data_IF_459856123695
#
_entry.id   IF_459856123695
#
_cell.length_a   1.000
_cell.length_b   1.000
_cell.length_c   1.000
_cell.angle_alpha   90.00
_cell.angle_beta   90.00
_cell.angle_gamma   90.00
#
_symmetry.space_group_name_H-M   'P 1'
#
loop_
_entity.id
_entity.type
_entity.pdbx_description
1 polymer ?
#
# COMPACT_ATOMS: atom_id res chain seq x y z
N UNK A 1 -9.57 69.22 44.51
CA UNK A 1 -10.13 67.56 44.20
C UNK A 1 -9.34 67.10 45.42
N UNK A 2 -9.76 66.20 45.95
CA UNK A 2 -9.08 65.71 47.48
C UNK A 2 -8.08 64.77 46.97
N UNK A 3 -6.80 65.22 47.38
CA UNK A 3 -5.40 64.72 47.42
C UNK A 3 -5.89 62.51 48.34
N UNK A 4 -6.63 62.91 49.01
CA UNK A 4 -6.62 61.57 49.61
C UNK A 4 -7.80 60.39 48.34
N UNK A 5 -8.56 61.04 47.30
CA UNK A 5 -9.08 60.54 46.32
C UNK A 5 -7.97 59.92 45.18
N UNK A 6 -7.34 60.83 44.83
CA UNK A 6 -6.26 60.44 44.42
C UNK A 6 -4.81 59.29 44.15
N UNK A 7 -4.73 59.01 45.73
CA UNK A 7 -3.93 58.55 46.20
C UNK A 7 -4.73 57.10 46.77
N UNK A 8 -5.75 57.04 46.36
CA UNK A 8 -6.57 55.66 46.42
C UNK A 8 -6.63 55.15 44.99
N UNK A 9 -6.46 56.19 44.45
CA UNK A 9 -6.96 55.77 43.20
C UNK A 9 -5.41 55.36 42.50
N UNK A 10 -4.52 55.66 42.81
CA UNK A 10 -3.16 55.38 42.65
C UNK A 10 -2.88 53.51 43.47
N UNK A 11 -3.39 53.65 44.20
CA UNK A 11 -2.96 52.08 45.14
C UNK A 11 -4.13 51.20 44.57
N UNK A 12 -5.01 51.67 44.30
CA UNK A 12 -5.70 50.73 43.32
C UNK A 12 -5.37 50.16 41.81
N UNK A 13 -4.94 51.38 40.98
CA UNK A 13 -4.18 51.34 40.14
C UNK A 13 -2.87 50.40 39.90
N UNK A 14 -1.90 50.72 41.15
CA UNK A 14 -1.27 50.05 41.03
C UNK A 14 -1.35 48.70 41.57
N UNK A 15 -2.13 47.83 42.09
CA UNK A 15 -2.98 46.82 42.57
C UNK A 15 -3.25 46.13 41.19
N UNK A 16 -3.70 46.56 40.49
CA UNK A 16 -4.26 45.96 39.04
C UNK A 16 -3.36 46.22 38.29
N UNK A 17 -2.59 46.74 37.67
CA UNK A 17 -1.06 46.69 37.33
C UNK A 17 -0.62 45.41 37.91
N UNK A 18 0.09 45.03 39.04
CA UNK A 18 0.42 43.96 39.78
C UNK A 18 -0.04 42.80 39.35
N UNK A 19 -1.95 42.68 39.49
CA UNK A 19 -2.30 41.49 38.84
C UNK A 19 -2.43 41.35 37.23
N UNK A 20 -2.16 42.35 36.36
CA UNK A 20 -1.85 42.70 34.97
C UNK A 20 -0.77 41.81 34.77
N UNK A 21 0.56 41.95 35.63
CA UNK A 21 1.78 41.53 35.58
C UNK A 21 1.97 40.03 35.54
N UNK A 22 1.19 39.93 36.67
CA UNK A 22 0.99 38.54 37.15
C UNK A 22 0.49 37.18 36.38
N UNK A 23 -0.18 38.04 35.81
CA UNK A 23 -1.52 37.05 34.32
C UNK A 23 -0.51 36.32 33.38
N UNK A 24 -0.13 37.98 33.04
CA UNK A 24 1.20 38.00 32.07
C UNK A 24 2.34 36.86 32.40
N UNK A 25 2.82 36.58 33.69
CA UNK A 25 3.66 35.58 33.68
C UNK A 25 3.30 34.36 33.67
N UNK A 26 2.04 34.22 34.30
CA UNK A 26 1.24 33.08 34.38
C UNK A 26 0.88 32.22 32.42
N UNK A 27 0.61 32.93 31.82
CA UNK A 27 0.12 32.68 31.11
C UNK A 27 1.69 32.52 30.01
N UNK A 28 2.90 33.08 30.35
CA UNK A 28 3.85 32.78 29.45
C UNK A 28 4.78 31.97 30.25
N UNK A 29 4.19 31.04 31.26
CA UNK A 29 4.98 30.21 31.82
C UNK A 29 4.19 28.92 31.05
N UNK A 30 2.75 29.12 31.32
CA UNK A 30 1.90 28.25 30.36
C UNK A 30 2.39 27.94 28.82
N UNK A 31 2.35 29.30 28.58
CA UNK A 31 3.28 28.58 26.77
C UNK A 31 4.30 28.06 26.91
N UNK A 32 5.51 28.34 27.64
CA UNK A 32 6.58 27.70 28.07
C UNK A 32 6.53 26.38 28.17
N UNK A 33 5.42 26.21 29.28
CA UNK A 33 5.19 24.72 29.62
C UNK A 33 4.71 23.68 28.06
N UNK A 34 3.66 24.61 27.33
CA UNK A 34 2.94 23.71 26.48
C UNK A 34 4.29 23.98 25.19
N UNK A 35 5.08 24.57 25.00
CA UNK A 35 6.49 24.60 23.87
C UNK A 35 7.21 23.82 24.32
N UNK A 36 7.32 22.97 25.62
CA UNK A 36 8.22 22.02 25.61
C UNK A 36 7.11 20.50 25.54
N UNK A 37 6.36 20.39 25.27
CA UNK A 37 5.72 19.57 24.71
C UNK A 37 5.98 19.33 23.34
N UNK A 38 5.66 20.34 22.84
CA UNK A 38 5.78 20.53 21.32
C UNK A 38 7.41 20.09 20.56
N UNK A 39 8.42 19.89 21.94
CA UNK A 39 9.63 19.41 21.37
C UNK A 39 9.75 18.19 20.60
N UNK A 40 10.63 17.69 19.81
CA UNK A 40 10.30 16.37 19.28
C UNK A 40 11.13 15.50 19.86
N UNK A 41 12.30 15.86 20.75
CA UNK A 41 13.08 14.92 21.86
C UNK A 41 11.59 14.51 23.19
N UNK A 42 10.65 15.03 23.20
CA UNK A 42 9.84 14.64 24.90
C UNK A 42 8.36 14.17 24.22
N UNK A 43 7.94 14.23 22.66
CA UNK A 43 7.08 13.50 22.12
C UNK A 43 7.30 12.90 21.19
N UNK A 44 7.47 10.97 20.78
CA UNK A 44 7.89 10.43 19.81
C UNK A 44 6.21 10.60 18.85
N UNK A 45 5.48 10.61 19.24
CA UNK A 45 4.61 10.61 18.13
C UNK A 45 4.40 12.01 17.41
N UNK A 46 5.36 13.24 17.83
CA UNK A 46 5.74 14.34 16.79
C UNK A 46 6.35 13.98 16.43
N UNK A 47 7.32 13.20 16.32
CA UNK A 47 8.73 12.77 15.80
C UNK A 47 8.06 11.73 14.21
N UNK A 48 6.94 11.13 15.16
CA UNK A 48 6.36 9.61 13.74
C UNK A 48 5.45 10.58 12.61
N UNK A 49 5.12 11.75 13.08
CA UNK A 49 3.74 12.30 12.55
C UNK A 49 4.81 13.60 11.88
N UNK A 50 5.98 14.27 12.37
CA UNK A 50 6.85 14.60 10.94
C UNK A 50 7.63 13.68 9.95
N UNK A 51 7.80 12.71 10.43
CA UNK A 51 7.80 11.37 9.68
C UNK A 51 7.18 11.00 8.39
N UNK A 52 5.86 10.95 8.73
CA UNK A 52 4.39 10.84 7.88
C UNK A 52 4.44 11.81 6.77
N UNK A 53 3.91 13.19 7.69
CA UNK A 53 4.02 14.27 6.71
C UNK A 53 5.06 14.35 5.62
N UNK A 54 6.30 14.48 6.52
CA UNK A 54 7.54 14.07 5.23
C UNK A 54 7.54 12.83 4.32
N UNK A 55 6.69 11.49 4.52
CA UNK A 55 6.76 10.96 3.37
C UNK A 55 7.96 9.90 3.99
N UNK A 56 8.59 10.13 4.75
CA UNK A 56 9.78 9.60 5.35
C UNK A 56 9.44 7.89 5.71
N UNK A 57 8.34 7.50 6.14
CA UNK A 57 7.60 6.77 6.92
C UNK A 57 7.39 5.40 5.32
N UNK A 58 6.94 6.22 4.20
CA UNK A 58 6.56 5.30 3.11
C UNK A 58 7.76 5.22 2.10
N UNK A 59 8.80 6.03 2.28
CA UNK A 59 9.78 5.83 1.61
C UNK A 59 10.39 4.98 1.99
N UNK A 60 10.30 4.87 3.11
CA UNK A 60 11.44 3.26 4.26
C UNK A 60 10.06 2.29 3.33
N UNK A 61 8.85 2.21 3.89
CA UNK A 61 8.35 0.78 3.79
C UNK A 61 8.33 0.64 1.85
N UNK A 62 8.61 1.36 1.28
CA UNK A 62 8.60 1.02 -0.42
C UNK A 62 10.53 0.78 -0.12
N UNK A 63 11.20 1.26 0.19
CA UNK A 63 12.93 0.50 0.46
C UNK A 63 12.39 -1.13 0.63
N UNK A 64 11.92 -0.99 2.13
CA UNK A 64 12.06 -2.42 2.55
C UNK A 64 11.08 -3.53 2.28
N UNK A 65 10.20 -2.86 1.17
CA UNK A 65 9.09 -3.50 0.52
C UNK A 65 10.04 -4.30 -1.09
N UNK A 66 11.11 -3.41 -1.71
CA UNK A 66 12.04 -3.84 -2.75
C UNK A 66 12.87 -4.55 -2.14
N UNK A 67 13.64 -4.20 -1.57
CA UNK A 67 14.67 -4.99 -0.56
C UNK A 67 13.99 -6.70 -0.27
N UNK A 68 12.90 -7.01 0.48
CA UNK A 68 12.21 -7.83 0.75
C UNK A 68 11.63 -8.66 -0.55
N UNK A 69 11.62 -8.08 -1.95
CA UNK A 69 10.95 -8.65 -3.34
C UNK A 69 12.34 -9.03 -4.02
N UNK A 70 13.26 -8.99 -4.36
CA UNK A 70 14.84 -9.85 -5.08
C UNK A 70 15.29 -10.44 -3.65
N UNK A 71 15.23 -10.62 -2.78
CA UNK A 71 16.54 -11.40 -2.05
C UNK A 71 15.74 -12.57 -1.00
N UNK A 72 15.61 -13.92 -1.60
CA UNK A 72 14.97 -15.16 -0.60
C UNK A 72 16.90 -15.02 -0.06
N UNK A 73 16.58 -14.86 0.86
CA UNK A 73 17.91 -14.12 2.61
C UNK A 73 18.56 -15.89 2.10
N UNK A 74 20.31 -15.52 2.09
CA UNK A 74 20.98 -16.50 1.89
C UNK A 74 20.46 -17.95 3.26
N UNK A 75 20.18 -18.13 4.22
CA UNK A 75 19.83 -18.97 5.23
C UNK A 75 18.25 -19.05 4.78
N UNK A 76 17.83 -18.18 4.39
CA UNK A 76 16.42 -19.33 3.75
C UNK A 76 16.48 -20.14 2.64
N UNK A 77 17.31 -19.40 1.51
CA UNK A 77 17.71 -21.01 0.59
C UNK A 77 18.78 -22.14 1.29
N UNK A 78 19.02 -22.09 2.06
CA UNK A 78 19.56 -23.03 2.77
C UNK A 78 18.75 -24.04 3.52
N UNK A 79 17.49 -23.40 3.97
CA UNK A 79 16.50 -23.41 4.56
C UNK A 79 15.61 -25.04 3.79
N UNK A 80 15.57 -23.53 2.46
CA UNK A 80 14.94 -24.69 1.34
C UNK A 80 15.26 -26.03 0.73
N UNK A 81 16.78 -26.05 1.00
CA UNK A 81 18.00 -27.08 0.32
C UNK A 81 17.54 -28.10 1.28
N UNK A 82 17.66 -28.21 2.33
CA UNK A 82 17.19 -28.85 3.48
C UNK A 82 15.81 -29.36 3.42
N UNK A 83 14.85 -28.35 2.94
CA UNK A 83 13.43 -29.33 2.95
C UNK A 83 13.47 -30.04 1.56
N UNK A 84 14.14 -29.89 0.67
CA UNK A 84 14.21 -30.48 -0.65
C UNK A 84 15.16 -31.49 -0.60
N UNK A 85 16.19 -31.90 0.43
CA UNK A 85 16.64 -33.21 0.61
C UNK A 85 15.60 -33.80 1.74
N UNK A 86 14.92 -33.19 2.63
CA UNK A 86 14.10 -34.31 3.42
C UNK A 86 13.22 -34.37 2.43
N UNK A 87 12.43 -33.69 1.78
CA UNK A 87 11.32 -33.98 0.52
C UNK A 87 11.62 -35.24 0.16
N UNK A 88 12.68 -35.44 -0.52
CA UNK A 88 13.82 -36.61 -1.25
C UNK A 88 13.58 -38.17 -0.39
N UNK A 89 13.87 -37.85 0.95
CA UNK A 89 14.23 -38.79 1.79
C UNK A 89 13.13 -39.45 2.25
N UNK A 90 11.98 -38.99 2.51
CA UNK A 90 10.92 -39.26 3.26
C UNK A 90 9.79 -39.69 1.89
N UNK A 91 9.60 -39.42 0.42
CA UNK A 91 9.10 -39.80 -0.53
C UNK A 91 10.11 -41.03 -1.21
N UNK A 92 11.00 -41.18 -0.77
CA UNK A 92 11.61 -42.27 -1.35
C UNK A 92 11.54 -43.76 -0.09
N UNK A 93 11.59 -42.76 1.00
CA UNK A 93 10.69 -44.05 2.40
C UNK A 93 9.60 -44.17 1.83
N UNK A 94 8.20 -43.56 1.91
CA UNK A 94 7.48 -43.59 1.47
C UNK A 94 6.91 -43.98 0.13
N UNK A 95 7.61 -44.14 -1.12
CA UNK A 95 7.54 -44.70 -1.82
C UNK A 95 7.96 -46.22 -1.56
N UNK A 96 9.19 -46.64 -0.91
CA UNK A 96 9.61 -47.62 -0.80
C UNK A 96 8.04 -48.68 0.15
N UNK A 97 7.89 -48.04 1.06
CA UNK A 97 6.59 -48.19 1.61
C UNK A 97 5.29 -48.44 1.11
N UNK A 98 4.74 -47.70 -0.40
CA UNK A 98 3.74 -47.96 -0.82
C UNK A 98 4.01 -48.62 -2.08
N UNK A 99 5.24 -48.96 -2.60
CA UNK A 99 5.29 -50.47 -3.25
C UNK A 99 5.43 -51.35 -2.38
N UNK A 100 5.39 -51.52 -0.75
CA UNK A 100 4.50 -52.86 -0.22
C UNK A 100 3.24 -52.39 0.28
N UNK A 101 2.54 -51.28 -0.12
CA UNK A 101 1.39 -51.06 -0.31
C UNK A 101 0.65 -50.37 -1.17
N UNK A 102 0.31 -50.90 -2.74
CA UNK A 102 -0.39 -50.41 -3.94
C UNK A 102 -1.17 -50.62 -4.19
N UNK A 103 -2.32 -49.57 -4.10
CA UNK A 103 -3.26 -49.06 -5.22
C UNK A 103 -3.85 -47.80 -5.09
N UNK A 104 -3.69 -47.29 -5.82
CA UNK A 104 -4.58 -45.77 -5.97
C UNK A 104 -3.83 -44.37 -6.84
N UNK A 105 -3.56 -44.09 -8.25
CA UNK A 105 -3.04 -43.62 -8.82
C UNK A 105 -3.46 -41.77 -9.19
N UNK A 106 -3.00 -41.14 -9.57
CA UNK A 106 -2.80 -39.52 -9.37
C UNK A 106 -3.59 -39.09 -11.09
N UNK A 107 -4.22 -37.77 -10.52
CA UNK A 107 -4.08 -37.15 -11.81
C UNK A 107 -4.28 -34.99 -11.38
N UNK A 108 -3.33 -34.65 -12.07
CA UNK A 108 -2.78 -33.01 -11.39
C UNK A 108 -3.73 -32.98 -13.30
N UNK A 109 -4.81 -31.85 -13.48
CA UNK A 109 -4.98 -31.16 -14.60
C UNK A 109 -4.64 -29.90 -14.67
N UNK A 110 -4.07 -29.25 -15.15
CA UNK A 110 -3.39 -27.50 -15.30
C UNK A 110 -3.92 -27.22 -16.89
N UNK A 111 -4.56 -26.41 -16.86
CA UNK A 111 -4.79 -25.47 -17.60
C UNK A 111 -5.04 -24.13 -18.04
N UNK A 112 -4.32 -23.14 -17.34
CA UNK A 112 -3.99 -21.81 -18.16
C UNK A 112 -5.10 -21.48 -19.30
N UNK A 113 -5.32 -19.93 -18.71
CA UNK A 113 -5.72 -18.76 -19.30
C UNK A 113 -4.99 -18.39 -20.80
N UNK A 114 -6.07 -18.22 -21.65
CA UNK A 114 -5.61 -17.75 -23.08
C UNK A 114 -5.87 -16.23 -23.05
N UNK A 115 -4.42 -15.18 -23.02
CA UNK A 115 -4.59 -14.06 -22.84
C UNK A 115 -5.03 -14.20 -24.73
N UNK A 116 -5.95 -12.18 -25.44
CA UNK A 116 -6.52 -12.23 -26.13
C UNK A 116 -4.90 -11.10 -26.65
N UNK A 117 -4.92 -11.70 -28.29
CA UNK A 117 -4.14 -10.86 -29.09
C UNK A 117 -5.03 -10.22 -30.28
N UNK A 118 -4.38 -8.94 -30.67
CA UNK A 118 -4.45 -7.78 -31.60
C UNK A 118 -5.31 -7.93 -32.65
N UNK A 119 -5.76 -9.54 -32.82
CA UNK A 119 -6.92 -9.83 -33.82
C UNK A 119 -8.02 -9.40 -33.27
N UNK A 120 -8.15 -9.98 -31.99
CA UNK A 120 -9.99 -9.00 -31.57
C UNK A 120 -10.24 -7.57 -31.93
N UNK A 121 -9.49 -6.68 -31.52
CA UNK A 121 -9.30 -4.74 -32.05
C UNK A 121 -10.08 -4.65 -33.54
N UNK A 122 -9.74 -5.35 -34.25
CA UNK A 122 -10.16 -5.53 -35.60
C UNK A 122 -11.75 -6.07 -35.88
N UNK A 123 -11.52 -7.69 -35.15
CA UNK A 123 -12.83 -8.05 -34.99
C UNK A 123 -13.99 -7.21 -34.26
N UNK A 124 -13.48 -6.35 -33.03
CA UNK A 124 -14.99 -5.52 -32.22
C UNK A 124 -15.07 -4.39 -33.10
N UNK A 125 -14.71 -3.71 -34.05
CA UNK A 125 -14.62 -2.76 -34.48
C UNK A 125 -15.45 -3.30 -35.67
N UNK A 126 -15.38 -4.28 -36.33
CA UNK A 126 -16.35 -5.11 -37.60
C UNK A 126 -17.51 -5.16 -36.93
N UNK A 127 -17.25 -5.88 -35.94
CA UNK A 127 -18.44 -6.09 -35.11
C UNK A 127 -19.64 -4.91 -34.56
N UNK A 128 -18.87 -4.04 -34.06
CA UNK A 128 -19.68 -2.34 -33.77
C UNK A 128 -20.39 -1.99 -35.41
N UNK A 129 -19.96 -2.34 -36.18
CA UNK A 129 -19.97 -1.31 -37.44
C UNK A 129 -21.59 -2.28 -38.02
N UNK A 130 -21.27 -3.19 -37.79
CA UNK A 130 -22.53 -4.20 -38.34
C UNK A 130 -23.66 -4.12 -37.13
N UNK A 131 -23.38 -4.01 -35.37
CA UNK A 131 -24.59 -3.45 -34.83
C UNK A 131 -25.14 -2.01 -35.02
N UNK A 132 -24.19 -1.34 -35.75
CA UNK A 132 -24.61 -0.12 -36.41
C UNK A 132 -25.78 -0.17 -37.42
N UNK A 133 -25.19 -0.71 -38.59
CA UNK A 133 -25.81 -1.18 -39.62
C UNK A 133 -27.36 -1.88 -39.31
N UNK A 134 -27.21 -3.13 -38.65
CA UNK A 134 -28.07 -3.97 -38.54
C UNK A 134 -29.53 -2.95 -37.46
N UNK A 135 -28.89 -2.23 -37.12
CA UNK A 135 -29.40 -0.71 -35.76
C UNK A 135 -30.70 -0.04 -36.88
N UNK A 136 -29.82 0.21 -37.47
CA UNK A 136 -30.28 1.55 -38.71
C UNK A 136 -31.08 0.85 -39.88
N UNK A 137 -30.98 -0.64 -40.34
CA UNK A 137 -31.68 -1.24 -41.32
C UNK A 137 -33.13 -1.02 -41.34
N UNK A 138 -33.81 -0.84 -41.04
CA UNK A 138 -35.85 -0.92 -40.25
C UNK A 138 -35.64 0.83 -41.30
N UNK A 139 -36.85 0.63 -41.86
CA UNK A 139 -37.18 1.82 -42.48
C UNK A 139 -37.67 2.91 -41.42
N UNK A 140 -38.15 2.24 -40.49
CA UNK A 140 -38.53 2.91 -39.06
C UNK A 140 -37.85 2.49 -38.13
N UNK A 141 -36.41 3.15 -37.51
CA UNK A 141 -35.81 2.55 -36.60
C UNK A 141 -36.77 2.59 -35.29
N UNK A 142 -36.53 1.87 -34.18
CA UNK A 142 -36.93 2.12 -32.95
C UNK A 142 -36.50 3.13 -32.36
N UNK A 143 -37.06 3.74 -31.13
CA UNK A 143 -36.32 4.68 -29.90
C UNK A 143 -35.31 3.68 -29.52
N UNK A 144 -35.20 2.15 -29.54
CA UNK A 144 -34.22 1.69 -28.57
C UNK A 144 -33.07 0.89 -29.76
N UNK A 145 -33.36 0.89 -30.84
CA UNK A 145 -32.68 1.17 -32.19
C UNK A 145 -31.70 2.38 -32.28
N UNK A 146 -32.29 3.38 -32.51
CA UNK A 146 -31.65 4.20 -32.39
C UNK A 146 -30.37 4.82 -31.30
N UNK A 147 -30.71 4.23 -29.73
CA UNK A 147 -29.82 4.68 -28.98
C UNK A 147 -28.68 3.08 -29.07
N UNK A 148 -29.23 2.01 -29.32
CA UNK A 148 -27.93 1.41 -29.80
C UNK A 148 -27.26 1.48 -30.71
N UNK A 149 -26.86 2.11 -31.95
CA UNK A 149 -26.57 2.97 -32.91
C UNK A 149 -25.66 3.59 -32.53
N UNK A 150 -26.09 4.60 -31.89
CA UNK A 150 -25.46 5.93 -31.06
C UNK A 150 -24.63 5.47 -29.78
N UNK A 151 -24.82 4.40 -29.54
CA UNK A 151 -23.83 3.76 -28.51
C UNK A 151 -22.19 3.11 -28.85
N UNK A 152 -22.59 2.62 -30.18
CA UNK A 152 -22.06 1.45 -31.22
C UNK A 152 -20.76 2.83 -31.55
N UNK A 153 -21.74 4.22 -32.08
CA UNK A 153 -21.06 4.88 -32.62
C UNK A 153 -19.60 6.05 -31.82
N UNK A 154 -20.02 5.96 -30.73
CA UNK A 154 -19.31 6.26 -29.06
C UNK A 154 -18.52 5.79 -29.24
N UNK A 155 -18.71 4.22 -29.06
CA UNK A 155 -17.71 3.57 -28.64
C UNK A 155 -16.59 3.20 -29.80
N UNK A 156 -16.80 3.27 -31.01
CA UNK A 156 -16.24 3.29 -32.46
C UNK A 156 -15.36 4.73 -32.22
N UNK A 157 -15.95 5.95 -31.65
CA UNK A 157 -15.49 7.39 -31.66
C UNK A 157 -14.18 6.70 -30.63
N UNK A 158 -14.38 6.20 -29.15
CA UNK A 158 -13.59 6.23 -28.21
C UNK A 158 -12.35 5.62 -28.62
N UNK A 159 -12.28 4.22 -29.56
CA UNK A 159 -11.24 3.66 -30.27
C UNK A 159 -11.06 4.49 -31.20
N UNK A 160 -10.91 4.93 -32.17
CA UNK A 160 -10.47 5.84 -33.52
C UNK A 160 -9.97 7.33 -32.27
N UNK A 161 -10.19 8.02 -31.72
CA UNK A 161 -9.48 9.13 -30.87
C UNK A 161 -8.98 9.08 -29.89
N UNK A 162 -8.21 7.51 -29.34
CA UNK A 162 -7.32 7.29 -29.04
C UNK A 162 -6.23 7.35 -29.45
N UNK A 163 -5.89 7.60 -30.25
CA UNK A 163 -4.65 7.86 -31.73
C UNK A 163 -4.34 9.56 -32.12
N UNK A 164 -5.57 10.12 -31.90
CA UNK A 164 -5.44 11.73 -32.43
C UNK A 164 -5.96 12.80 -30.93
N UNK A 165 -4.61 13.23 -30.64
CA UNK A 165 -4.60 15.02 -29.58
C UNK A 165 -5.13 15.71 -29.88
N UNK A 166 -6.72 16.36 -30.23
CA UNK A 166 -6.63 17.65 -30.62
C UNK A 166 -6.26 18.99 -29.41
N UNK A 167 -5.64 19.78 -29.62
CA UNK A 167 -5.28 20.78 -28.96
C UNK A 167 -6.09 21.79 -28.40
N UNK A 168 -6.93 21.69 -27.57
CA UNK A 168 -7.11 23.38 -26.87
C UNK A 168 -7.05 24.01 -26.52
N UNK A 169 -6.63 25.55 -27.42
CA UNK A 169 -6.39 26.82 -26.86
C UNK A 169 -6.28 27.06 -25.62
N UNK A 170 -5.55 26.68 -24.63
CA UNK A 170 -5.98 26.97 -23.19
C UNK A 170 -5.93 28.67 -22.95
N UNK A 171 -6.60 29.49 -21.66
CA UNK A 171 -6.71 30.46 -21.56
C UNK A 171 -5.54 31.36 -20.94
N UNK A 172 -5.19 32.39 -20.98
CA UNK A 172 -3.69 32.79 -20.73
C UNK A 172 -3.20 33.27 -19.55
N UNK A 173 -4.11 32.96 -18.38
CA UNK A 173 -3.54 32.52 -17.10
C UNK A 173 -2.51 31.57 -17.04
N UNK A 174 -2.30 30.63 -18.17
CA UNK A 174 -1.31 29.77 -18.41
C UNK A 174 -0.10 29.64 -18.63
N UNK A 175 0.29 30.98 -19.35
CA UNK A 175 1.26 31.06 -19.48
C UNK A 175 2.32 32.11 -18.62
N UNK A 176 2.04 32.65 -17.33
CA UNK A 176 2.01 33.26 -16.16
C UNK A 176 2.79 32.68 -15.16
N UNK A 177 4.18 32.31 -15.52
CA UNK A 177 4.95 31.47 -14.87
C UNK A 177 5.22 32.33 -13.74
N UNK A 178 4.59 32.02 -12.41
CA UNK A 178 4.27 31.70 -11.01
C UNK A 178 5.45 30.81 -10.69
N UNK A 179 7.07 31.62 -9.87
CA UNK A 179 7.84 30.55 -9.60
C UNK A 179 7.85 29.83 -8.24
N UNK A 180 7.14 29.27 -8.09
CA UNK A 180 6.70 28.44 -7.39
C UNK A 180 8.05 27.33 -6.86
N UNK A 181 8.60 28.10 -5.78
CA UNK A 181 9.78 27.14 -5.08
C UNK A 181 9.50 25.92 -4.70
N UNK A 182 9.07 24.98 -5.35
CA UNK A 182 8.40 23.24 -5.33
C UNK A 182 9.48 22.75 -4.44
N UNK A 183 9.52 22.23 -2.79
CA UNK A 183 10.70 21.10 -2.51
C UNK A 183 10.97 20.34 -3.19
N UNK A 184 12.26 19.76 -3.62
CA UNK A 184 12.56 18.92 -4.29
C UNK A 184 11.70 16.89 -3.88
N UNK A 185 11.03 17.32 -3.04
CA UNK A 185 10.28 16.14 -2.75
C UNK A 185 9.33 15.93 -3.44
N UNK A 186 8.67 17.16 -4.19
CA UNK A 186 7.20 17.12 -5.18
C UNK A 186 7.92 16.64 -6.29
N UNK A 187 9.00 17.52 -6.78
CA UNK A 187 9.78 17.20 -7.67
C UNK A 187 10.47 16.11 -8.44
N UNK A 188 10.26 15.24 -7.47
CA UNK A 188 10.77 13.32 -7.82
C UNK A 188 8.93 13.13 -7.81
N UNK A 189 9.06 12.83 -9.51
CA UNK A 189 7.90 11.80 -9.74
C UNK A 189 7.93 10.60 -8.69
N UNK A 190 7.16 10.11 -8.17
CA UNK A 190 7.30 8.82 -7.80
C UNK A 190 6.39 8.22 -8.90
N UNK A 191 7.40 7.46 -9.99
CA UNK A 191 6.78 6.86 -11.11
C UNK A 191 5.74 5.51 -10.97
N UNK A 192 4.52 5.68 -10.52
CA UNK A 192 3.87 5.04 -9.63
C UNK A 192 3.11 4.46 -10.99
N UNK A 193 3.03 3.60 -12.29
CA UNK A 193 2.53 2.94 -13.01
C UNK A 193 1.02 2.86 -12.63
N UNK A 194 -0.05 3.81 -13.14
CA UNK A 194 -1.62 3.85 -12.95
C UNK A 194 -1.94 2.45 -13.45
N UNK A 195 -1.48 1.54 -14.74
CA UNK A 195 -1.84 0.09 -14.44
C UNK A 195 -0.89 -1.28 -13.68
N UNK A 196 -0.63 -1.12 -13.05
CA UNK A 196 0.31 -2.26 -12.27
C UNK A 196 -0.99 -1.89 -11.14
N UNK A 197 -1.93 -3.41 -10.92
CA UNK A 197 -2.91 -3.99 -10.02
C UNK A 197 -2.43 -3.30 -8.69
N UNK A 198 -1.66 -2.93 -8.43
CA UNK A 198 -0.98 -2.33 -6.98
C UNK A 198 -0.76 -0.65 -7.03
N UNK A 199 -1.04 0.14 -5.98
CA UNK A 199 -0.54 1.21 -5.35
C UNK A 199 0.54 1.28 -4.86
N UNK A 200 1.17 -0.30 -4.92
CA UNK A 200 3.14 -0.10 -3.92
C UNK A 200 3.43 -1.03 -4.70
N UNK A 201 2.93 -1.52 -5.54
CA UNK A 201 3.92 -2.27 -6.79
C UNK A 201 4.19 -3.63 -6.93
N UNK A 202 3.21 -4.28 -5.48
CA UNK A 202 3.24 -5.70 -5.49
C UNK A 202 1.58 -6.34 -5.32
N UNK A 203 1.47 -7.12 -6.05
CA UNK A 203 0.06 -7.62 -5.97
C UNK A 203 -0.18 -8.27 -4.33
N UNK A 204 -1.37 -8.14 -3.81
CA UNK A 204 -1.56 -8.59 -2.19
C UNK A 204 -0.93 -10.04 -1.67
N UNK A 205 -1.52 -10.73 -3.18
CA UNK A 205 -0.98 -12.52 -3.05
C UNK A 205 0.27 -12.49 -2.68
N UNK A 206 1.30 -12.02 -4.01
CA UNK A 206 2.47 -11.95 -3.68
C UNK A 206 3.33 -11.91 -2.36
N UNK A 207 2.58 -10.14 -1.67
CA UNK A 207 2.91 -9.82 -0.41
C UNK A 207 2.82 -10.73 0.54
N UNK A 208 1.53 -11.65 0.61
CA UNK A 208 0.65 -13.04 1.58
C UNK A 208 1.28 -13.93 1.43
N UNK A 209 2.10 -14.07 0.15
CA UNK A 209 2.99 -15.71 -0.16
C UNK A 209 4.38 -15.04 0.70
N UNK A 210 4.98 -14.30 0.40
CA UNK A 210 6.21 -13.67 1.24
C UNK A 210 5.97 -14.12 2.26
N UNK A 211 4.91 -12.94 2.81
CA UNK A 211 4.77 -13.15 4.69
C UNK A 211 4.66 -14.51 5.41
N UNK A 212 4.00 -15.33 4.68
CA UNK A 212 3.75 -16.57 4.69
C UNK A 212 4.63 -17.66 4.50
N UNK A 213 5.63 -17.25 4.08
CA UNK A 213 7.03 -17.91 4.02
C UNK A 213 7.94 -17.84 5.03
N UNK A 214 8.19 -16.62 4.94
CA UNK A 214 8.60 -16.44 6.41
C UNK A 214 8.33 -16.66 7.43
N UNK A 215 7.34 -16.53 7.70
CA UNK A 215 6.98 -17.34 9.04
C UNK A 215 7.11 -18.21 9.22
N UNK A 216 6.77 -19.31 8.05
CA UNK A 216 7.04 -21.05 7.94
C UNK A 216 8.22 -21.02 8.24
N UNK A 217 9.31 -20.25 7.35
CA UNK A 217 10.76 -20.64 7.42
C UNK A 217 11.79 -19.99 8.77
N UNK A 218 10.87 -19.01 9.37
CA UNK A 218 11.17 -18.58 11.18
C UNK A 218 10.95 -19.62 12.04
N UNK A 219 9.91 -20.66 11.82
CA UNK A 219 8.64 -21.62 12.43
C UNK A 219 9.51 -22.60 12.31
N UNK A 220 10.58 -23.05 10.90
CA UNK A 220 11.07 -24.46 10.73
C UNK A 220 12.10 -24.12 11.35
N UNK A 221 13.19 -23.11 11.06
CA UNK A 221 13.87 -23.11 11.46
C UNK A 221 14.37 -23.21 13.75
N UNK A 222 13.06 -22.41 14.00
CA UNK A 222 13.28 -23.04 15.36
C UNK A 222 12.97 -24.04 15.74
N UNK A 223 12.03 -24.90 14.64
CA UNK A 223 11.94 -26.42 15.37
C UNK A 223 13.01 -27.23 14.94
N UNK A 224 13.98 -26.55 14.22
CA UNK A 224 15.23 -27.26 13.71
C UNK A 224 16.23 -27.11 15.05
N UNK A 225 15.79 -26.21 16.01
CA UNK A 225 17.04 -25.82 16.48
C UNK A 225 16.56 -26.43 18.15
N UNK A 226 15.20 -26.53 18.16
CA UNK A 226 14.65 -27.31 19.19
C UNK A 226 15.11 -29.30 19.50
N UNK A 227 14.30 -29.35 17.92
CA UNK A 227 14.93 -30.60 17.90
C UNK A 227 16.68 -31.32 18.37
N UNK A 228 17.51 -30.35 17.50
CA UNK A 228 18.86 -30.10 17.92
C UNK A 228 18.97 -29.98 19.12
N UNK A 229 18.40 -29.40 20.39
CA UNK A 229 18.72 -29.34 21.91
C UNK A 229 17.96 -30.59 22.30
N UNK A 230 17.29 -31.28 21.87
CA UNK A 230 16.90 -32.73 22.24
C UNK A 230 15.27 -32.70 22.41
N UNK A 231 14.50 -31.60 22.07
CA UNK A 231 13.23 -31.35 22.19
C UNK A 231 12.24 -32.28 21.53
N UNK A 232 11.58 -33.54 21.51
CA UNK A 232 10.68 -34.31 20.85
C UNK A 232 9.14 -34.12 20.77
N UNK A 233 8.69 -33.60 20.12
CA UNK A 233 7.22 -33.68 20.20
C UNK A 233 6.35 -34.56 21.26
N UNK A 234 6.76 -35.76 20.37
CA UNK A 234 5.96 -36.90 21.33
C UNK A 234 6.34 -37.63 22.93
N UNK A 235 7.44 -36.37 23.50
CA UNK A 235 7.87 -36.84 24.45
C UNK A 235 7.15 -34.95 25.06
N UNK A 236 6.37 -34.72 25.79
CA UNK A 236 5.90 -33.95 26.42
C UNK A 236 6.83 -33.87 27.63
N UNK A 237 7.51 -32.57 28.29
CA UNK A 237 7.63 -32.96 29.14
C UNK A 237 6.74 -32.86 30.69
N UNK A 238 7.08 -34.02 31.05
CA UNK A 238 6.01 -34.33 32.24
C UNK A 238 6.35 -33.13 33.22
N UNK A 239 7.62 -32.51 33.50
CA UNK A 239 7.82 -31.75 34.27
C UNK A 239 7.37 -30.28 34.79
N UNK A 240 5.87 -30.64 34.61
CA UNK A 240 4.82 -29.16 34.95
C UNK A 240 3.69 -30.41 35.59
N UNK A 241 3.50 -31.33 35.86
CA UNK A 241 2.88 -32.29 36.59
C UNK A 241 3.57 -32.29 38.32
N UNK A 242 4.07 -31.33 38.72
CA UNK A 242 3.82 -31.25 40.35
C UNK A 242 2.91 -30.43 40.83
N UNK A 243 1.81 -31.54 41.27
CA UNK A 243 0.94 -30.58 42.13
C UNK A 243 0.98 -31.05 43.84
#
# INVERSE_FOLDING_TARGET
>A
MKISSLIAQEKISSQQNRKKIMHRKEAGDAYRKNAMYFQPKKNPLLLELENLLLGRTDQKLYDQQQENSSEVTPQQQAIMQDLQQTEKSVRAHEQAYKAENNDSSPSSVSSESSAITGSELNNTLQILEQVRSAALASDVPSSQDLRVAASADAQIRHLLNAEDGAEDIDPPFVHDTIEVKVPERFSKELKLDPFTDTIFGKSYENALRSNTFKFASEKYASHIQMTKNGYRPDQDSKFSLIA
#
